data_IF_975657544203
#
_entry.id   IF_975657544203
#
_cell.length_a   1.000
_cell.length_b   1.000
_cell.length_c   1.000
_cell.angle_alpha   90.00
_cell.angle_beta   90.00
_cell.angle_gamma   90.00
#
_symmetry.space_group_name_H-M   'P 1'
#
loop_
_entity.id
_entity.type
_entity.pdbx_description
1 polymer ?
#
# COMPACT_ATOMS: atom_id res chain seq x y z
N UNK A 1 25.60 -3.59 -41.98
CA UNK A 1 24.19 -4.44 -41.39
C UNK A 1 24.78 -5.01 -39.98
N UNK A 2 24.45 -4.39 -38.83
CA UNK A 2 25.21 -5.27 -37.64
C UNK A 2 23.79 -5.64 -37.03
N UNK A 3 23.56 -6.65 -37.46
CA UNK A 3 22.61 -7.27 -36.75
C UNK A 3 22.87 -7.61 -34.65
N UNK A 4 22.02 -6.41 -34.52
CA UNK A 4 22.07 -6.34 -32.69
C UNK A 4 20.75 -6.96 -32.33
N UNK A 5 21.00 -8.35 -32.41
CA UNK A 5 20.60 -9.34 -31.47
C UNK A 5 20.40 -8.59 -30.09
N UNK A 6 19.49 -8.09 -29.73
CA UNK A 6 18.79 -7.65 -28.26
C UNK A 6 17.82 -8.35 -27.77
N UNK A 7 18.98 -9.89 -27.19
CA UNK A 7 17.84 -9.83 -26.03
C UNK A 7 17.91 -9.34 -24.84
N UNK A 8 16.64 -9.58 -25.07
CA UNK A 8 16.19 -8.54 -23.76
C UNK A 8 16.54 -10.08 -22.35
N UNK A 9 17.42 -9.31 -21.71
CA UNK A 9 17.34 -10.19 -20.17
C UNK A 9 15.70 -10.71 -19.45
N UNK A 10 15.99 -12.18 -19.32
CA UNK A 10 14.69 -12.06 -18.46
C UNK A 10 14.14 -11.28 -17.21
N UNK A 11 13.79 -10.49 -17.82
CA UNK A 11 13.31 -9.28 -16.28
C UNK A 11 11.86 -9.82 -15.80
N UNK A 12 11.93 -10.68 -14.64
CA UNK A 12 10.70 -10.30 -13.34
C UNK A 12 9.84 -9.73 -13.89
N UNK A 13 8.56 -10.25 -15.16
CA UNK A 13 7.70 -9.82 -15.06
C UNK A 13 7.25 -8.22 -14.72
N UNK A 14 7.71 -7.23 -16.12
CA UNK A 14 7.21 -6.19 -16.22
C UNK A 14 5.65 -6.16 -16.99
N UNK A 15 4.86 -6.03 -16.63
CA UNK A 15 2.93 -5.69 -17.09
C UNK A 15 3.48 -4.57 -18.19
N UNK A 16 2.49 -4.55 -19.32
CA UNK A 16 2.94 -4.21 -20.42
C UNK A 16 2.73 -2.26 -19.84
N UNK A 17 3.48 -1.69 -21.06
CA UNK A 17 3.92 -0.21 -20.78
C UNK A 17 2.61 0.60 -20.98
N UNK A 18 1.41 -0.23 -21.12
CA UNK A 18 0.13 1.03 -21.17
C UNK A 18 -0.76 0.77 -20.25
N UNK A 19 -0.74 0.88 -18.94
CA UNK A 19 -2.15 0.22 -18.27
C UNK A 19 -2.72 1.47 -18.03
N UNK A 20 -3.90 1.45 -18.06
CA UNK A 20 -4.84 2.74 -17.76
C UNK A 20 -4.44 2.75 -16.25
N UNK A 21 -5.28 3.70 -16.12
CA UNK A 21 -5.53 4.84 -14.50
C UNK A 21 -7.09 5.34 -14.86
N UNK A 22 -8.01 5.21 -13.81
CA UNK A 22 -9.21 6.03 -13.92
C UNK A 22 -9.94 6.50 -12.67
N UNK A 23 -11.01 7.24 -12.31
CA UNK A 23 -11.72 7.22 -11.59
C UNK A 23 -13.19 6.22 -11.18
N UNK A 24 -13.34 5.94 -10.79
CA UNK A 24 -14.14 5.38 -10.18
C UNK A 24 -14.92 5.85 -8.28
N UNK A 25 -15.51 6.42 -8.84
CA UNK A 25 -16.23 7.19 -7.64
C UNK A 25 -15.74 8.06 -6.62
N UNK A 26 -15.00 7.24 -5.40
CA UNK A 26 -14.00 7.65 -4.70
C UNK A 26 -12.56 6.28 -4.26
N UNK A 27 -12.68 5.35 -5.59
CA UNK A 27 -11.83 4.93 -5.62
C UNK A 27 -10.82 4.73 -6.93
N UNK A 28 -9.29 4.87 -6.67
CA UNK A 28 -8.72 4.69 -7.92
C UNK A 28 -8.33 3.45 -8.58
N UNK A 29 -8.93 3.09 -9.72
CA UNK A 29 -8.50 1.45 -10.66
C UNK A 29 -7.50 2.12 -11.15
N UNK A 30 -6.14 1.07 -11.37
CA UNK A 30 -5.45 0.86 -11.88
C UNK A 30 -5.20 -0.35 -12.58
N UNK A 31 -4.89 -0.51 -14.06
CA UNK A 31 -4.47 -2.02 -14.45
C UNK A 31 -2.83 -1.86 -13.98
N UNK A 32 -2.27 -3.34 -14.24
CA UNK A 32 -0.82 -3.59 -14.42
C UNK A 32 -0.17 -2.89 -15.12
N UNK A 33 0.45 -2.57 -14.61
CA UNK A 33 1.48 -1.36 -15.60
C UNK A 33 1.01 -0.15 -16.01
N UNK A 34 -0.19 0.44 -15.19
CA UNK A 34 -0.37 1.71 -15.46
C UNK A 34 0.56 2.43 -14.39
N UNK A 35 0.66 3.28 -14.84
CA UNK A 35 1.72 4.59 -14.32
C UNK A 35 0.68 5.90 -13.87
N UNK A 36 0.89 6.49 -12.87
CA UNK A 36 -0.02 7.03 -12.12
C UNK A 36 0.89 8.78 -12.37
N UNK A 37 -0.16 9.59 -12.81
CA UNK A 37 0.59 11.13 -12.68
C UNK A 37 1.41 11.43 -11.92
N UNK A 38 2.54 12.44 -12.19
CA UNK A 38 3.56 12.82 -11.37
C UNK A 38 2.89 13.75 -10.49
N UNK A 39 1.81 13.79 -9.93
CA UNK A 39 1.50 14.77 -8.28
C UNK A 39 1.14 13.83 -7.52
N UNK A 40 1.57 14.60 -6.22
CA UNK A 40 0.87 13.76 -4.96
C UNK A 40 -0.67 13.09 -4.95
N UNK A 41 -0.41 11.70 -4.74
CA UNK A 41 -1.79 10.98 -4.47
C UNK A 41 -2.57 11.68 -3.45
N UNK A 42 -2.03 12.27 -2.30
CA UNK A 42 -2.57 12.60 -1.09
C UNK A 42 -2.88 14.43 -1.21
N UNK A 43 -2.63 15.09 -1.73
CA UNK A 43 -2.83 16.59 -2.14
C UNK A 43 -3.03 17.10 -3.77
N UNK A 44 -2.62 16.18 -4.36
CA UNK A 44 -2.65 16.76 -5.64
C UNK A 44 -1.51 17.79 -6.40
N UNK A 45 -0.51 18.04 -5.16
CA UNK A 45 0.87 18.84 -5.59
C UNK A 45 1.74 18.30 -6.35
N UNK A 46 2.46 19.15 -7.31
CA UNK A 46 3.08 18.79 -8.18
C UNK A 46 4.49 17.87 -7.20
N UNK A 47 4.60 16.50 -8.05
CA UNK A 47 5.95 15.91 -7.20
C UNK A 47 7.44 16.24 -7.52
N UNK A 48 7.70 17.59 -6.57
CA UNK A 48 9.19 17.29 -6.38
C UNK A 48 9.92 16.23 -6.63
N UNK A 49 9.88 14.88 -6.22
CA UNK A 49 10.35 14.04 -5.59
C UNK A 49 10.29 12.99 -6.91
N UNK A 50 11.34 12.40 -6.96
CA UNK A 50 11.35 11.01 -7.81
C UNK A 50 10.30 10.00 -7.53
N UNK A 51 9.50 9.28 -8.83
CA UNK A 51 8.43 8.44 -8.54
C UNK A 51 9.27 7.83 -7.67
N UNK A 52 8.08 6.65 -6.89
CA UNK A 52 9.06 5.06 -6.37
C UNK A 52 7.86 4.05 -6.46
N UNK A 53 8.45 2.94 -7.08
CA UNK A 53 7.11 1.66 -7.01
C UNK A 53 7.11 1.71 -5.73
N UNK A 54 5.54 1.53 -5.39
CA UNK A 54 4.86 0.74 -4.15
C UNK A 54 4.35 -0.51 -4.65
N UNK A 55 4.32 -1.57 -3.86
CA UNK A 55 3.79 -2.74 -3.88
C UNK A 55 2.88 -3.06 -2.69
N UNK A 56 1.37 -3.31 -2.86
CA UNK A 56 0.24 -3.04 -2.16
C UNK A 56 0.27 -4.85 -2.50
N UNK A 57 -0.07 -4.89 -0.82
CA UNK A 57 -0.45 -6.87 -0.58
C UNK A 57 -2.00 -6.57 -0.05
N UNK A 58 -3.05 -7.33 -0.67
CA UNK A 58 -4.08 -7.56 -0.55
C UNK A 58 -4.73 -9.07 -0.09
N UNK A 59 -5.14 -9.35 0.44
CA UNK A 59 -5.74 -11.00 0.92
C UNK A 59 -7.38 -10.80 0.77
N UNK A 60 -7.75 -11.78 0.50
CA UNK A 60 -9.28 -11.97 0.39
C UNK A 60 -9.70 -12.46 2.15
N UNK A 61 -10.63 -11.12 1.93
CA UNK A 61 -11.38 -11.55 3.45
C UNK A 61 -12.14 -12.53 3.97
N UNK A 62 -12.31 -13.58 3.18
CA UNK A 62 -12.59 -14.90 3.27
C UNK A 62 -11.79 -16.01 3.57
N UNK A 63 -10.55 -15.62 3.64
CA UNK A 63 -9.57 -16.34 4.34
C UNK A 63 -9.37 -16.26 5.84
N UNK A 64 -10.17 -15.31 6.48
CA UNK A 64 -10.60 -15.37 7.69
C UNK A 64 -11.14 -16.03 8.47
N UNK A 65 -12.00 -16.85 7.40
CA UNK A 65 -12.98 -17.91 7.84
C UNK A 65 -11.95 -19.55 8.49
N UNK A 66 -11.00 -19.06 7.52
CA UNK A 66 -10.16 -20.44 7.49
C UNK A 66 -9.96 -20.61 9.09
N UNK A 67 -9.71 -19.52 9.56
CA UNK A 67 -9.42 -19.19 10.77
C UNK A 67 -9.83 -20.29 11.95
N UNK A 68 -11.67 -20.10 11.58
CA UNK A 68 -11.94 -20.87 12.45
C UNK A 68 -12.01 -22.31 12.43
N UNK A 69 -11.51 -22.92 11.07
CA UNK A 69 -10.76 -24.16 11.05
C UNK A 69 -9.06 -24.07 11.95
N UNK A 70 -8.60 -23.16 12.33
CA UNK A 70 -7.35 -23.27 13.35
C UNK A 70 -6.20 -22.33 12.58
N UNK A 71 -5.15 -22.03 13.11
CA UNK A 71 -4.32 -20.99 12.51
C UNK A 71 -3.20 -21.84 11.29
N UNK A 72 -3.24 -23.23 11.29
CA UNK A 72 -2.49 -23.64 10.46
C UNK A 72 -3.13 -23.87 9.07
N UNK A 73 -4.45 -23.68 8.60
CA UNK A 73 -4.57 -23.58 7.22
C UNK A 73 -5.09 -22.29 6.94
N UNK A 74 -5.21 -21.37 8.05
CA UNK A 74 -5.33 -19.81 7.59
C UNK A 74 -3.63 -19.58 7.22
N UNK A 75 -2.79 -19.81 7.65
CA UNK A 75 -1.46 -19.61 7.21
C UNK A 75 -1.10 -20.14 6.03
N UNK A 76 -1.52 -21.22 5.60
CA UNK A 76 -1.51 -21.89 4.31
C UNK A 76 -2.21 -20.92 3.25
N UNK A 77 -3.63 -20.91 3.42
CA UNK A 77 -4.44 -19.88 2.67
C UNK A 77 -4.16 -18.57 2.59
N UNK A 78 -3.46 -17.93 3.86
CA UNK A 78 -2.89 -16.42 3.40
C UNK A 78 -1.51 -16.31 2.60
N UNK A 79 -0.37 -17.41 2.89
CA UNK A 79 0.19 -17.77 1.53
C UNK A 79 0.28 -18.01 0.29
N UNK A 80 -0.85 -18.35 -0.12
CA UNK A 80 -1.16 -18.74 -1.56
C UNK A 80 -2.23 -18.06 -2.17
N UNK A 81 -3.18 -17.56 -1.12
CA UNK A 81 -3.96 -16.68 -1.74
C UNK A 81 -3.45 -14.86 -1.44
N UNK A 82 -2.34 -14.68 -1.20
CA UNK A 82 -1.37 -13.16 -1.74
C UNK A 82 -1.64 -12.75 -2.89
N UNK A 83 -2.41 -11.65 -2.88
CA UNK A 83 -2.24 -10.90 -4.40
C UNK A 83 -1.58 -9.93 -3.79
N UNK A 84 -0.72 -9.39 -5.24
CA UNK A 84 0.29 -8.17 -5.18
C UNK A 84 0.10 -7.59 -6.47
N UNK A 85 -0.03 -6.06 -6.38
CA UNK A 85 -0.21 -5.27 -7.15
C UNK A 85 0.90 -4.10 -7.11
N UNK A 86 1.87 -3.98 -7.92
CA UNK A 86 2.90 -2.78 -7.97
C UNK A 86 3.04 -1.82 -9.17
N UNK A 87 2.42 -0.86 -8.32
CA UNK A 87 2.74 0.67 -9.20
C UNK A 87 3.42 1.46 -8.73
N UNK A 88 3.82 2.67 -9.74
CA UNK A 88 4.48 3.79 -9.48
C UNK A 88 3.30 5.03 -9.23
N UNK A 89 3.60 5.21 -8.18
CA UNK A 89 3.48 6.91 -7.31
C UNK A 89 4.39 7.74 -6.99
N UNK A 90 3.61 8.69 -7.08
CA UNK A 90 4.63 9.91 -6.50
C UNK A 90 4.39 10.42 -5.16
N UNK A 91 4.46 10.93 -4.15
CA UNK A 91 4.37 12.12 -3.76
C UNK A 91 5.09 13.30 -2.91
N UNK A 92 4.11 14.19 -2.91
CA UNK A 92 5.31 16.07 -2.24
C UNK A 92 6.33 15.58 -1.55
N UNK A 93 7.11 15.91 -0.33
CA UNK A 93 8.08 15.98 0.17
C UNK A 93 7.52 16.35 1.60
N UNK A 94 6.07 17.06 1.76
CA UNK A 94 5.27 17.07 3.21
C UNK A 94 4.82 15.80 3.38
N UNK A 95 3.95 15.01 2.39
CA UNK A 95 3.70 13.38 2.80
C UNK A 95 4.42 12.66 3.02
N UNK A 96 6.15 12.77 2.04
CA UNK A 96 6.85 11.78 2.20
C UNK A 96 7.39 11.82 3.67
N UNK A 97 7.92 13.24 4.56
CA UNK A 97 8.22 13.40 5.79
C UNK A 97 7.35 13.12 6.84
N UNK A 98 6.02 13.25 6.54
CA UNK A 98 5.40 13.12 7.68
C UNK A 98 5.09 11.12 7.59
N UNK A 99 4.96 10.63 6.29
CA UNK A 99 5.34 9.20 6.57
C UNK A 99 6.26 8.68 7.10
N UNK A 100 7.35 8.85 6.65
CA UNK A 100 8.35 9.06 7.32
C UNK A 100 8.97 9.03 9.00
N UNK A 101 8.03 10.12 9.33
CA UNK A 101 8.20 10.54 10.72
C UNK A 101 7.29 9.68 11.77
N UNK A 102 5.79 8.97 11.01
CA UNK A 102 5.15 8.00 11.72
C UNK A 102 5.80 6.28 11.32
N UNK A 103 6.54 6.31 10.03
CA UNK A 103 7.65 5.12 10.57
C UNK A 103 8.15 4.68 11.64
N UNK A 104 9.24 5.93 11.83
CA UNK A 104 9.95 6.60 12.86
C UNK A 104 9.35 6.29 14.24
N UNK A 105 8.25 7.36 14.45
CA UNK A 105 7.39 6.62 15.89
C UNK A 105 7.18 5.45 16.04
N UNK A 106 6.80 4.97 14.99
CA UNK A 106 6.28 3.23 15.46
C UNK A 106 7.62 2.47 15.90
N UNK A 107 8.94 2.57 14.95
CA UNK A 107 9.86 1.87 15.49
C UNK A 107 10.58 2.21 16.80
N UNK A 108 10.02 3.40 16.92
CA UNK A 108 10.65 4.00 18.51
C UNK A 108 9.59 3.56 19.95
N UNK A 109 8.42 2.95 19.05
CA UNK A 109 7.61 2.31 20.29
C UNK A 109 7.97 1.37 21.06
N UNK A 110 9.17 0.77 21.02
CA UNK A 110 9.91 -0.16 21.65
C UNK A 110 10.29 0.58 22.79
N UNK A 111 10.83 1.68 22.75
CA UNK A 111 11.59 2.39 24.02
C UNK A 111 10.59 2.73 25.54
N UNK A 112 9.36 2.92 25.11
CA UNK A 112 8.04 2.50 26.37
C UNK A 112 7.91 2.03 26.85
N UNK A 113 8.06 0.68 26.10
CA UNK A 113 8.10 -0.74 26.48
C UNK A 113 9.22 -0.97 27.68
N UNK A 114 10.42 -0.65 26.94
CA UNK A 114 11.48 -0.98 27.56
C UNK A 114 11.64 -0.42 28.97
N UNK A 115 11.32 1.02 28.53
CA UNK A 115 11.36 2.16 29.99
C UNK A 115 9.93 1.41 31.11
N UNK A 116 9.00 0.83 30.75
CA UNK A 116 7.81 0.39 31.57
C UNK A 116 8.16 -1.10 31.65
N UNK A 117 8.99 -1.54 31.43
CA UNK A 117 9.71 -2.92 32.42
C UNK A 117 10.19 -2.26 33.83
N UNK A 118 11.45 -1.73 32.77
CA UNK A 118 12.76 -1.37 33.67
C UNK A 118 12.66 -0.56 35.04
N UNK A 119 11.91 0.42 34.67
CA UNK A 119 11.97 1.43 35.78
C UNK A 119 10.87 1.81 36.64
N UNK A 120 9.94 0.95 35.77
CA UNK A 120 8.41 1.07 37.05
C UNK A 120 8.47 -0.67 37.59
N UNK A 121 8.34 -1.32 36.80
CA UNK A 121 8.35 -2.80 37.30
C UNK A 121 6.85 -3.63 37.83
N UNK A 122 6.97 -4.92 37.83
CA UNK A 122 5.91 -5.57 37.67
C UNK A 122 4.61 -5.34 36.79
N UNK A 123 3.63 -5.74 37.51
CA UNK A 123 2.36 -6.03 35.89
C UNK A 123 2.47 -4.31 35.61
N UNK A 124 2.53 -3.16 35.99
CA UNK A 124 1.54 -1.67 35.84
C UNK A 124 2.87 -1.44 35.24
N UNK A 125 3.96 -1.68 35.33
CA UNK A 125 4.96 -1.51 34.24
C UNK A 125 4.88 -1.89 32.45
N UNK A 126 4.20 -2.93 32.52
CA UNK A 126 4.22 -3.89 31.70
C UNK A 126 2.98 -3.28 30.48
N UNK A 127 1.52 -3.22 31.53
CA UNK A 127 0.41 -2.58 30.85
C UNK A 127 0.71 -1.27 30.27
N UNK A 128 0.95 -0.07 31.16
CA UNK A 128 1.72 1.04 30.51
C UNK A 128 2.41 0.90 29.18
N UNK A 129 3.60 0.49 29.39
CA UNK A 129 4.62 0.45 28.02
C UNK A 129 3.76 -0.36 27.24
N UNK A 130 3.35 -1.39 27.23
CA UNK A 130 2.40 -2.14 26.18
C UNK A 130 1.43 -1.13 25.31
N UNK A 131 0.29 -0.34 26.30
CA UNK A 131 -0.10 0.82 25.94
C UNK A 131 -0.02 1.70 25.28
N UNK A 132 1.17 2.36 25.34
CA UNK A 132 1.82 3.38 24.84
C UNK A 132 2.13 2.82 23.73
N UNK A 133 3.17 1.78 23.50
CA UNK A 133 3.47 1.06 22.34
C UNK A 133 2.22 0.78 21.22
N UNK A 134 1.20 -0.10 21.54
CA UNK A 134 0.04 0.23 20.87
C UNK A 134 -0.76 1.13 20.47
N UNK A 135 -0.58 1.93 20.79
CA UNK A 135 -0.74 3.77 20.37
C UNK A 135 -0.04 4.30 19.10
N UNK A 136 1.37 4.07 19.56
CA UNK A 136 2.01 4.58 18.73
C UNK A 136 2.31 3.75 17.66
N UNK A 137 2.22 2.39 17.22
CA UNK A 137 2.15 1.83 16.52
C UNK A 137 0.73 1.91 15.57
N UNK A 138 -0.75 1.93 16.27
CA UNK A 138 -1.64 2.90 15.99
C UNK A 138 -1.56 3.68 14.66
N UNK A 139 -0.78 4.95 15.43
CA UNK A 139 -0.52 6.19 14.80
C UNK A 139 0.38 5.46 13.49
N UNK A 140 1.40 4.99 13.65
CA UNK A 140 2.57 4.83 12.49
C UNK A 140 1.77 3.68 11.57
N UNK A 141 0.76 3.27 11.78
CA UNK A 141 0.53 2.07 10.92
C UNK A 141 -0.41 3.09 9.65
N UNK A 142 -1.28 3.60 10.60
CA UNK A 142 -2.68 4.04 10.13
C UNK A 142 -1.94 5.90 9.24
N UNK A 143 -0.71 6.39 9.63
CA UNK A 143 0.30 7.47 8.86
C UNK A 143 1.13 6.93 7.63
N UNK A 144 1.20 5.62 8.06
CA UNK A 144 2.53 5.10 7.01
C UNK A 144 2.00 4.57 5.91
N UNK A 145 0.22 4.55 5.60
CA UNK A 145 -0.32 4.21 4.77
C UNK A 145 -1.00 5.08 3.67
N UNK A 146 0.09 4.82 2.34
CA UNK A 146 -0.06 5.88 1.42
C UNK A 146 -1.25 6.01 0.48
N UNK A 147 -2.00 4.38 0.50
CA UNK A 147 -3.56 4.34 -0.22
C UNK A 147 -3.75 2.71 0.63
N UNK A 148 -5.27 2.43 0.52
CA UNK A 148 -5.56 1.19 0.61
C UNK A 148 -5.91 0.28 -0.33
N UNK A 149 -5.12 -0.67 -0.42
CA UNK A 149 -6.09 -1.81 -1.27
C UNK A 149 -7.14 -2.28 -0.65
N UNK A 150 -8.22 -1.85 -2.21
CA UNK A 150 -9.61 -2.31 -1.21
C UNK A 150 -9.92 -3.87 -2.56
N UNK A 151 -9.25 -3.84 -3.20
CA UNK A 151 -9.50 -5.31 -4.31
C UNK A 151 -8.61 -5.20 -4.98
N UNK A 152 -7.78 -6.15 -5.38
CA UNK A 152 -6.16 -6.80 -6.04
C UNK A 152 -6.78 -7.95 -7.14
N UNK A 153 -7.60 -7.50 -8.49
CA UNK A 153 -7.74 -9.05 -9.47
C UNK A 153 -6.58 -9.18 -10.51
N UNK A 154 -6.31 -9.89 -11.13
CA UNK A 154 -5.20 -10.07 -12.17
C UNK A 154 -5.91 -8.98 -13.47
N UNK A 155 -6.31 -7.93 -14.14
CA UNK A 155 -6.99 -7.21 -14.41
C UNK A 155 -6.56 -5.72 -14.07
N UNK A 156 -7.31 -5.20 -13.24
CA UNK A 156 -7.32 -4.21 -12.09
C UNK A 156 -6.91 -3.99 -10.95
N UNK A 157 -6.69 -3.57 -9.95
CA UNK A 157 -6.57 -3.13 -8.87
C UNK A 157 -7.13 -1.56 -8.30
N UNK A 158 -8.35 -2.05 -7.33
CA UNK A 158 -8.86 -0.91 -6.68
C UNK A 158 -7.86 -0.35 -5.22
N UNK A 159 -7.94 0.93 -5.53
CA UNK A 159 -7.74 1.80 -4.25
C UNK A 159 -8.35 3.15 -3.65
N UNK A 160 -8.23 3.20 -2.61
CA UNK A 160 -8.90 4.51 -1.74
C UNK A 160 -7.90 4.95 -0.73
N UNK A 161 -8.01 6.24 -0.65
CA UNK A 161 -7.41 7.22 0.09
C UNK A 161 -6.62 8.07 -1.02
N UNK A 162 -6.78 8.31 -2.43
CA UNK A 162 -6.59 9.00 -3.10
C UNK A 162 -7.15 10.27 -2.85
N UNK A 163 -6.96 11.71 -2.77
CA UNK A 163 -7.83 12.96 -2.86
C UNK A 163 -8.51 13.07 -4.14
N UNK A 164 -9.51 14.12 -3.70
CA UNK A 164 -10.51 14.44 -4.52
C UNK A 164 -10.05 15.26 -6.23
N UNK A 165 -9.01 16.20 -5.24
CA UNK A 165 -8.13 17.06 -6.77
C UNK A 165 -7.34 16.21 -7.33
N UNK A 166 -6.74 14.85 -7.06
CA UNK A 166 -5.89 13.93 -7.70
C UNK A 166 -7.15 13.31 -8.50
N UNK A 167 -8.10 12.79 -7.79
CA UNK A 167 -9.00 11.71 -8.52
C UNK A 167 -9.93 12.72 -9.94
N UNK A 168 -10.26 13.75 -10.11
CA UNK A 168 -10.60 14.27 -10.64
C UNK A 168 -9.78 14.64 -12.13
N UNK A 169 -8.22 14.56 -11.82
CA UNK A 169 -7.44 15.05 -12.69
C UNK A 169 -6.91 13.47 -13.43
N UNK A 170 -7.78 12.42 -13.53
CA UNK A 170 -7.64 11.54 -13.85
C UNK A 170 -8.99 11.05 -14.94
N UNK A 171 -8.70 10.45 -15.90
CA UNK A 171 -9.72 10.25 -16.91
C UNK A 171 -11.25 9.72 -16.56
N UNK A 172 -11.84 10.06 -17.62
CA UNK A 172 -12.66 8.81 -17.09
C UNK A 172 -12.96 7.36 -17.53
N UNK A 173 -13.56 6.23 -16.50
CA UNK A 173 -13.27 4.85 -17.39
C UNK A 173 -13.48 4.65 -18.59
N UNK A 174 -12.59 3.44 -19.03
CA UNK A 174 -12.41 3.26 -20.19
C UNK A 174 -14.46 2.66 -20.53
N UNK A 175 -14.85 3.00 -21.36
CA UNK A 175 -16.60 2.51 -21.91
C UNK A 175 -16.24 0.77 -22.55
N UNK A 176 -15.59 0.13 -21.20
CA UNK A 176 -15.82 -1.29 -21.72
C UNK A 176 -17.33 -1.64 -21.13
N UNK A 177 -17.89 -2.45 -22.24
CA UNK A 177 -19.65 -2.64 -22.04
C UNK A 177 -19.70 -3.52 -20.75
N UNK A 178 -20.96 -2.63 -19.95
CA UNK A 178 -21.52 -3.87 -18.66
C UNK A 178 -22.37 -4.75 -19.43
N UNK A 179 -21.64 -5.66 -20.07
CA UNK A 179 -22.40 -6.71 -20.88
C UNK A 179 -22.28 -8.01 -19.73
N UNK A 180 -23.58 -8.44 -19.45
CA UNK A 180 -23.86 -9.29 -18.72
C UNK A 180 -23.54 -9.20 -17.19
#
# INVERSE_FOLDING_TARGET
MSNVDSREPPTLYLPPTHGAVWREGDVLVCTPGADLPPRCVKCNAPADISPRRYIFHWHHPAIYLALLMGVLPYLILAIVLRKRSAHVLSLCARHERRRVRCVAIAMASIVPLLIGVLWIGGATGWLTGAGVMAVMLLIGRRGSRVLSAQSVDHEQARYLGACDAFLRALPAPPRESRDW
#
